data_IF_010018207736
#
_entry.id   IF_010018207736
#
_cell.length_a   1.000
_cell.length_b   1.000
_cell.length_c   1.000
_cell.angle_alpha   90.00
_cell.angle_beta   90.00
_cell.angle_gamma   90.00
#
_symmetry.space_group_name_H-M   'P 1'
#
loop_
_entity.id
_entity.type
_entity.pdbx_description
1 polymer ?
#
# COMPACT_ATOMS: atom_id res chain seq x y z
N UNK A 1 16.52 -39.72 -23.07
CA UNK A 1 17.48 -40.00 -21.31
C UNK A 1 18.26 -40.92 -21.37
N UNK A 2 19.91 -40.49 -21.29
CA UNK A 2 20.72 -41.02 -20.90
C UNK A 2 21.80 -40.45 -19.37
N UNK A 3 21.56 -41.25 -18.81
CA UNK A 3 22.38 -41.54 -17.26
C UNK A 3 23.82 -42.12 -17.29
N UNK A 4 24.47 -40.75 -16.87
CA UNK A 4 25.39 -41.38 -16.44
C UNK A 4 25.96 -42.05 -15.30
N UNK A 5 26.50 -43.33 -15.21
CA UNK A 5 26.65 -43.67 -13.74
C UNK A 5 28.38 -43.82 -13.87
N UNK A 6 28.57 -42.90 -12.87
CA UNK A 6 30.20 -42.66 -12.04
C UNK A 6 30.55 -43.87 -11.12
N UNK A 7 31.59 -44.51 -11.72
CA UNK A 7 32.27 -45.71 -11.67
C UNK A 7 33.06 -44.94 -10.02
N UNK A 8 33.58 -45.66 -8.99
CA UNK A 8 34.50 -45.57 -7.79
C UNK A 8 35.97 -46.08 -8.43
N UNK A 9 36.60 -45.37 -7.59
CA UNK A 9 37.96 -46.24 -8.03
C UNK A 9 38.47 -47.17 -6.80
N UNK A 10 38.30 -48.80 -7.50
CA UNK A 10 38.95 -49.67 -6.25
C UNK A 10 40.43 -49.59 -6.90
N UNK A 11 40.95 -49.69 -5.74
CA UNK A 11 42.58 -49.92 -5.70
C UNK A 11 42.41 -51.38 -5.55
N UNK A 12 43.37 -52.01 -6.01
CA UNK A 12 43.75 -53.40 -5.92
C UNK A 12 45.02 -53.70 -5.06
N UNK A 13 44.26 -55.07 -4.46
CA UNK A 13 45.26 -56.04 -3.28
C UNK A 13 46.28 -56.27 -3.57
N UNK A 14 47.70 -56.09 -2.81
CA UNK A 14 49.12 -56.48 -3.44
C UNK A 14 48.95 -58.08 -2.74
N UNK A 15 49.75 -58.53 -3.53
CA UNK A 15 50.28 -60.04 -3.42
C UNK A 15 51.50 -60.11 -2.76
N UNK A 16 51.58 -60.95 -1.91
CA UNK A 16 52.73 -61.70 -0.77
C UNK A 16 52.92 -62.98 -1.40
N UNK A 17 54.82 -62.63 -1.34
CA UNK A 17 55.39 -64.22 -1.69
C UNK A 17 54.67 -65.54 -1.50
N UNK A 18 53.97 -65.95 -0.28
CA UNK A 18 53.23 -67.09 0.16
C UNK A 18 51.53 -67.24 -0.64
N UNK A 19 51.35 -66.32 -1.64
CA UNK A 19 50.48 -66.49 -2.44
C UNK A 19 48.96 -66.17 -1.49
N UNK A 20 48.53 -65.69 -0.55
CA UNK A 20 47.53 -65.17 0.26
C UNK A 20 47.45 -63.96 -0.07
N UNK A 21 45.96 -63.59 -0.72
CA UNK A 21 45.63 -61.50 -0.22
C UNK A 21 45.15 -61.57 0.78
N UNK A 22 45.90 -60.25 1.61
CA UNK A 22 45.25 -59.24 2.92
C UNK A 22 44.78 -58.06 1.97
N UNK A 23 43.84 -58.14 2.40
CA UNK A 23 43.27 -56.34 2.95
C UNK A 23 43.72 -55.72 4.10
N UNK A 24 44.11 -54.66 4.26
CA UNK A 24 44.65 -53.71 5.51
C UNK A 24 43.42 -53.39 6.04
N UNK A 25 43.35 -54.37 7.16
CA UNK A 25 42.43 -53.56 8.46
C UNK A 25 43.28 -52.61 9.33
N UNK A 26 42.91 -51.60 9.34
CA UNK A 26 43.38 -50.57 10.72
C UNK A 26 42.54 -50.08 11.49
N UNK A 27 42.42 -51.31 12.82
CA UNK A 27 41.09 -50.47 13.77
C UNK A 27 42.06 -49.38 14.47
N UNK A 28 41.21 -48.57 15.22
CA UNK A 28 41.00 -47.69 16.29
C UNK A 28 42.22 -47.43 17.03
N UNK A 29 42.65 -45.76 17.25
CA UNK A 29 42.20 -45.35 18.30
C UNK A 29 42.16 -43.85 18.21
N UNK A 30 41.23 -43.30 18.57
CA UNK A 30 41.04 -41.75 18.89
C UNK A 30 39.97 -40.83 18.83
N UNK A 31 38.77 -40.53 20.25
CA UNK A 31 37.70 -39.79 20.10
C UNK A 31 37.56 -38.51 19.67
N UNK A 32 36.44 -38.38 18.44
CA UNK A 32 35.85 -37.08 18.84
C UNK A 32 34.35 -37.51 17.85
N UNK A 33 33.31 -36.63 18.29
CA UNK A 33 32.00 -36.68 17.98
C UNK A 33 31.64 -36.35 16.53
N UNK A 34 31.74 -37.22 15.41
CA UNK A 34 30.92 -36.94 14.36
C UNK A 34 29.23 -37.06 14.62
N UNK A 35 28.99 -35.67 15.25
CA UNK A 35 27.83 -35.02 15.18
C UNK A 35 27.70 -34.50 13.57
N UNK A 36 26.77 -34.75 12.95
CA UNK A 36 26.38 -34.25 11.04
C UNK A 36 26.06 -32.57 11.54
N UNK A 37 27.34 -32.22 11.00
CA UNK A 37 27.06 -30.52 10.45
C UNK A 37 25.58 -30.17 9.42
N UNK A 38 24.71 -30.15 10.43
CA UNK A 38 23.46 -29.54 9.93
C UNK A 38 23.97 -27.71 9.51
N UNK A 39 23.73 -27.29 8.41
CA UNK A 39 24.39 -26.18 7.94
C UNK A 39 23.12 -25.26 9.45
N UNK A 40 23.89 -24.46 10.40
CA UNK A 40 23.60 -23.44 11.43
C UNK A 40 22.91 -22.36 10.67
N UNK A 41 23.90 -21.48 9.77
CA UNK A 41 23.01 -20.74 9.08
C UNK A 41 22.26 -20.62 8.77
N UNK A 42 20.88 -21.43 8.06
CA UNK A 42 19.85 -21.65 7.98
C UNK A 42 18.82 -21.32 8.60
N UNK A 43 19.27 -21.28 9.78
CA UNK A 43 18.05 -21.52 11.34
C UNK A 43 18.12 -20.38 11.75
N UNK A 44 19.22 -20.12 11.75
CA UNK A 44 19.18 -18.65 12.52
C UNK A 44 18.41 -17.14 12.15
N UNK A 45 18.51 -16.62 10.82
CA UNK A 45 18.00 -16.06 9.66
C UNK A 45 16.36 -16.33 9.96
N UNK A 46 16.32 -17.41 9.70
CA UNK A 46 14.70 -17.86 9.91
C UNK A 46 13.94 -17.74 11.05
N UNK A 47 14.70 -17.50 12.21
CA UNK A 47 13.87 -17.85 13.56
C UNK A 47 13.84 -15.69 14.02
N UNK A 48 15.04 -15.09 13.23
CA UNK A 48 14.60 -13.55 13.30
C UNK A 48 13.47 -13.07 12.88
N UNK A 49 13.34 -13.66 11.26
CA UNK A 49 12.39 -13.51 10.73
C UNK A 49 11.08 -13.65 11.00
N UNK A 50 10.58 -14.83 12.39
CA UNK A 50 9.83 -15.19 12.78
C UNK A 50 9.51 -14.51 14.56
N UNK A 51 10.38 -14.01 14.53
CA UNK A 51 10.26 -12.65 16.07
C UNK A 51 10.68 -11.76 15.59
N UNK A 52 10.48 -10.61 14.34
CA UNK A 52 10.63 -9.98 13.47
C UNK A 52 8.75 -9.57 12.87
N UNK A 53 8.60 -10.83 13.11
CA UNK A 53 6.99 -11.01 12.51
C UNK A 53 6.12 -10.72 13.84
N UNK A 54 6.38 -11.73 14.89
CA UNK A 54 5.82 -11.38 15.78
C UNK A 54 5.71 -9.73 16.66
N UNK A 55 6.95 -9.32 16.36
CA UNK A 55 7.41 -8.29 16.58
C UNK A 55 6.25 -6.79 16.02
N UNK A 56 6.10 -7.33 14.70
CA UNK A 56 5.15 -5.99 13.80
C UNK A 56 3.71 -6.30 14.19
N UNK A 57 3.36 -8.13 14.68
CA UNK A 57 2.05 -8.13 14.68
C UNK A 57 1.77 -7.45 16.37
N UNK A 58 2.29 -7.85 16.95
CA UNK A 58 2.29 -7.20 18.30
C UNK A 58 2.04 -5.69 18.10
N UNK A 59 3.06 -4.73 17.48
CA UNK A 59 2.83 -3.57 17.20
C UNK A 59 1.52 -2.81 16.29
N UNK A 60 1.32 -3.88 15.38
CA UNK A 60 0.42 -3.52 14.82
C UNK A 60 -1.11 -3.63 15.27
N UNK A 61 -1.27 -4.65 16.63
CA UNK A 61 -2.51 -5.15 17.32
C UNK A 61 -2.50 -3.58 17.92
N UNK A 62 -1.49 -3.40 18.65
CA UNK A 62 -1.14 -2.62 19.88
C UNK A 62 -2.21 -0.97 19.30
N UNK A 63 -1.32 -0.48 17.99
CA UNK A 63 -2.06 0.82 17.09
C UNK A 63 -3.83 0.42 16.70
N UNK A 64 -3.64 -0.73 16.27
CA UNK A 64 -5.46 -0.79 15.78
C UNK A 64 -6.43 -0.67 17.20
N UNK A 65 -6.08 -1.52 18.25
CA UNK A 65 -6.55 -1.34 19.62
C UNK A 65 -6.93 0.36 19.67
N UNK A 66 -6.02 0.75 20.35
CA UNK A 66 -5.80 2.32 21.14
C UNK A 66 -4.87 3.18 19.83
N UNK A 67 -5.23 4.13 18.89
CA UNK A 67 -4.36 4.05 17.97
C UNK A 67 -3.55 5.87 18.98
N UNK A 68 -4.39 6.63 19.38
CA UNK A 68 -4.49 7.51 19.98
C UNK A 68 -3.31 7.80 20.90
N UNK A 69 -2.94 6.40 21.80
CA UNK A 69 -1.80 6.58 22.74
C UNK A 69 0.02 5.84 22.77
N UNK A 70 -1.12 4.70 21.07
CA UNK A 70 0.42 4.06 20.51
C UNK A 70 1.06 4.71 19.33
N UNK A 71 0.59 6.19 19.02
CA UNK A 71 0.94 6.46 17.74
C UNK A 71 2.99 6.86 17.93
N UNK A 72 3.40 6.64 18.55
CA UNK A 72 4.70 6.44 18.79
C UNK A 72 5.43 5.33 18.28
N UNK A 73 4.28 3.73 18.32
CA UNK A 73 4.91 2.45 17.67
C UNK A 73 5.34 2.75 16.09
N UNK A 74 4.32 3.40 15.68
CA UNK A 74 4.61 3.83 14.06
C UNK A 74 6.06 3.82 13.39
N UNK A 75 6.11 4.59 14.67
CA UNK A 75 7.97 5.11 14.12
C UNK A 75 8.93 4.07 14.88
N UNK A 76 8.81 3.17 15.26
CA UNK A 76 9.18 1.71 15.68
C UNK A 76 8.69 0.72 14.19
N UNK A 77 7.66 0.62 14.45
CA UNK A 77 7.25 0.04 12.90
C UNK A 77 8.09 0.98 11.35
N UNK A 78 8.38 2.02 11.43
CA UNK A 78 9.38 2.58 10.52
C UNK A 78 10.99 1.99 10.76
N UNK A 79 11.50 1.96 11.69
CA UNK A 79 12.78 1.63 12.36
C UNK A 79 12.89 -0.15 11.36
N UNK A 80 11.79 -0.58 11.90
CA UNK A 80 12.39 -1.69 11.29
C UNK A 80 12.15 -2.75 9.69
N UNK A 81 11.06 -1.42 9.22
CA UNK A 81 11.21 -1.14 7.46
C UNK A 81 12.50 -1.09 6.90
N UNK A 82 13.63 0.15 8.08
CA UNK A 82 14.90 0.40 7.26
C UNK A 82 16.19 -1.10 7.42
N UNK A 83 15.51 -2.35 7.90
CA UNK A 83 16.39 -3.38 8.38
C UNK A 83 17.08 -3.97 7.02
N UNK A 84 18.19 -4.08 6.83
CA UNK A 84 18.98 -4.71 5.61
C UNK A 84 18.10 -6.23 5.15
N UNK A 85 17.52 -6.95 5.92
CA UNK A 85 16.27 -8.38 5.68
C UNK A 85 15.74 -7.71 4.79
N UNK A 86 15.41 -7.96 3.32
CA UNK A 86 14.89 -7.54 2.19
C UNK A 86 13.23 -8.43 2.72
N UNK A 87 13.12 -9.58 3.42
CA UNK A 87 11.67 -10.11 3.65
C UNK A 87 11.12 -9.51 4.46
N UNK A 88 11.88 -9.03 5.81
CA UNK A 88 11.40 -8.28 7.09
C UNK A 88 10.71 -6.71 6.50
N UNK A 89 11.33 -6.19 5.36
CA UNK A 89 11.54 -4.82 4.78
C UNK A 89 10.16 -4.72 3.84
N UNK A 90 10.13 -5.66 3.38
CA UNK A 90 8.82 -5.80 2.39
C UNK A 90 7.47 -6.10 3.90
N UNK A 91 7.50 -7.24 4.90
CA UNK A 91 6.72 -7.54 5.59
C UNK A 91 5.91 -6.55 6.23
N UNK A 92 7.53 -5.24 6.95
CA UNK A 92 6.55 -4.14 7.13
C UNK A 92 6.48 -3.16 6.61
N UNK A 93 6.29 -3.24 5.86
CA UNK A 93 6.09 -2.17 4.70
C UNK A 93 4.69 -2.72 4.50
N UNK A 94 3.97 -3.58 3.72
CA UNK A 94 2.46 -4.22 4.19
C UNK A 94 1.54 -4.40 5.05
N UNK A 95 1.98 -4.43 6.71
CA UNK A 95 1.78 -4.19 8.02
C UNK A 95 1.30 -2.78 7.81
N UNK A 96 2.42 -1.90 7.21
CA UNK A 96 2.39 -0.20 7.73
C UNK A 96 1.13 0.11 6.78
N UNK A 97 1.35 -0.36 5.95
CA UNK A 97 -0.02 -0.42 4.79
C UNK A 97 -1.47 -0.74 5.51
N UNK A 98 -1.77 -1.52 5.72
CA UNK A 98 -2.82 -2.51 6.58
C UNK A 98 -3.20 -1.42 7.93
N UNK A 99 -2.21 -1.01 8.40
CA UNK A 99 -2.41 -0.14 9.95
C UNK A 99 -2.94 1.19 9.08
N UNK A 100 -2.44 1.83 8.49
CA UNK A 100 -2.56 3.23 7.81
C UNK A 100 -4.15 2.99 7.19
N UNK A 101 -4.54 1.93 6.45
CA UNK A 101 -5.62 2.10 5.70
C UNK A 101 -6.83 1.87 7.39
N UNK A 102 -6.90 1.46 8.65
CA UNK A 102 -7.61 1.32 9.88
C UNK A 102 -7.48 2.73 10.49
N UNK A 103 -6.15 3.08 10.76
CA UNK A 103 -6.00 4.47 11.30
C UNK A 103 -6.80 5.87 10.81
N UNK A 104 -6.58 6.05 9.17
CA UNK A 104 -6.86 6.96 8.44
C UNK A 104 -8.29 7.68 8.65
N UNK A 105 -8.57 8.82 8.83
CA UNK A 105 -9.94 9.04 9.29
C UNK A 105 -10.48 9.28 7.72
N UNK A 106 -11.96 9.31 7.66
CA UNK A 106 -12.72 9.70 6.50
C UNK A 106 -12.46 11.02 5.88
N UNK A 107 -11.88 12.07 6.69
CA UNK A 107 -11.77 13.39 6.54
C UNK A 107 -10.27 13.34 6.04
N UNK A 108 -9.99 14.77 5.57
CA UNK A 108 -8.44 15.89 5.22
C UNK A 108 -8.40 16.53 6.55
N UNK A 109 -6.88 16.35 6.89
CA UNK A 109 -6.39 16.69 8.38
C UNK A 109 -5.67 18.51 7.98
N UNK A 110 -6.22 19.11 8.06
CA UNK A 110 -5.44 20.37 8.05
C UNK A 110 -4.52 20.40 8.93
N UNK A 111 -3.22 21.32 8.35
CA UNK A 111 -2.15 21.73 9.42
C UNK A 111 -2.66 23.18 10.35
N UNK A 112 -2.03 23.05 11.52
CA UNK A 112 -2.77 23.70 12.43
C UNK A 112 -1.55 25.06 11.97
N UNK A 113 -2.23 26.36 12.11
CA UNK A 113 -1.86 27.83 12.02
C UNK A 113 -1.03 28.14 13.39
N UNK A 114 0.33 28.79 13.36
CA UNK A 114 1.20 28.88 14.56
C UNK A 114 -0.22 29.85 15.55
N UNK A 115 -0.78 30.53 15.24
CA UNK A 115 -1.92 31.14 16.39
C UNK A 115 -3.04 30.20 16.89
N UNK A 116 -3.28 29.09 16.10
CA UNK A 116 -4.37 28.01 17.29
C UNK A 116 -2.98 27.18 17.76
N UNK A 117 -2.00 26.80 17.60
CA UNK A 117 -0.84 26.00 18.25
C UNK A 117 -0.38 26.81 19.63
N UNK A 118 -0.73 27.91 19.84
CA UNK A 118 -0.25 28.60 21.15
C UNK A 118 -1.43 28.86 22.02
N UNK A 119 -2.96 28.63 20.89
CA UNK A 119 -4.30 28.86 22.39
C UNK A 119 -4.46 27.78 23.28
N UNK A 120 -4.99 28.35 23.98
CA UNK A 120 -4.99 27.01 25.27
C UNK A 120 -5.90 26.30 24.68
N UNK A 121 -6.17 25.02 24.45
CA UNK A 121 -7.43 24.12 24.32
C UNK A 121 -7.67 23.53 25.68
N UNK A 122 -8.72 22.06 25.54
CA UNK A 122 -8.98 20.93 26.63
C UNK A 122 -7.88 20.15 26.23
N UNK A 123 -7.93 19.06 27.16
CA UNK A 123 -6.71 18.31 27.03
C UNK A 123 -6.67 16.85 26.05
N UNK A 124 -7.89 16.95 25.98
CA UNK A 124 -9.00 16.12 24.35
C UNK A 124 -8.74 16.56 23.47
N UNK A 125 -8.74 17.67 23.17
CA UNK A 125 -8.58 18.31 22.34
C UNK A 125 -7.03 18.95 21.73
N UNK A 126 -6.08 18.40 22.55
CA UNK A 126 -4.59 18.98 22.57
C UNK A 126 -4.14 17.23 22.26
N UNK A 127 -5.11 16.24 23.00
CA UNK A 127 -4.46 14.87 22.48
C UNK A 127 -4.62 14.40 21.02
N UNK A 128 -6.19 14.59 20.93
CA UNK A 128 -6.33 14.96 19.45
C UNK A 128 -5.23 15.76 18.30
N UNK A 129 -5.50 16.49 18.63
CA UNK A 129 -4.37 17.62 17.42
C UNK A 129 -3.11 17.02 17.59
N UNK A 130 -2.26 16.47 18.97
CA UNK A 130 -1.22 15.54 18.35
C UNK A 130 -1.05 14.38 17.85
N UNK A 131 -2.14 13.47 18.03
CA UNK A 131 -2.66 12.35 17.37
C UNK A 131 -2.21 12.44 16.20
N UNK A 132 -3.06 13.87 15.25
CA UNK A 132 -3.38 14.29 13.91
C UNK A 132 -2.11 14.75 13.26
N UNK A 133 -1.62 15.50 14.17
CA UNK A 133 -0.13 16.01 13.43
C UNK A 133 1.16 15.00 13.39
N UNK A 134 1.07 14.01 14.20
CA UNK A 134 1.75 12.83 14.43
C UNK A 134 1.14 11.75 12.75
N UNK A 135 0.29 11.69 13.30
CA UNK A 135 -0.09 10.60 12.26
C UNK A 135 0.19 11.28 10.62
N UNK A 136 -0.04 12.46 10.57
CA UNK A 136 0.60 13.18 8.86
C UNK A 136 1.71 13.14 8.78
N UNK A 137 2.55 13.06 9.97
CA UNK A 137 4.35 13.61 9.79
C UNK A 137 4.67 12.18 9.60
N UNK A 138 4.25 10.99 10.61
CA UNK A 138 4.07 9.59 9.76
C UNK A 138 4.25 8.93 8.44
N UNK A 139 2.89 9.46 8.12
CA UNK A 139 2.44 9.15 7.03
C UNK A 139 3.48 9.70 6.08
N UNK A 140 3.61 10.76 6.21
CA UNK A 140 4.73 11.43 4.81
C UNK A 140 5.66 10.91 5.04
N UNK A 141 6.70 10.41 6.41
CA UNK A 141 7.57 9.26 5.94
C UNK A 141 7.63 8.17 5.40
N UNK A 142 6.33 7.79 5.97
CA UNK A 142 5.67 6.17 5.35
C UNK A 142 6.60 6.56 3.51
N UNK A 143 5.57 7.78 3.38
CA UNK A 143 5.58 7.86 1.64
C UNK A 143 6.88 8.10 1.05
N UNK A 144 7.97 8.84 1.61
CA UNK A 144 9.05 8.94 1.23
C UNK A 144 9.96 7.88 1.44
N UNK A 145 9.72 6.91 2.09
CA UNK A 145 10.38 5.27 2.57
C UNK A 145 9.98 4.67 1.26
N UNK A 146 8.46 4.65 0.89
CA UNK A 146 8.07 4.03 -0.37
C UNK A 146 8.53 4.85 -1.83
N UNK A 147 8.56 5.98 -1.89
CA UNK A 147 9.58 6.57 -2.98
C UNK A 147 11.08 6.47 -2.74
N UNK A 148 11.51 5.99 -2.04
CA UNK A 148 13.22 5.95 -1.86
C UNK A 148 13.31 4.23 -2.33
N UNK A 149 12.70 3.70 -2.20
CA UNK A 149 12.51 2.36 -2.73
C UNK A 149 12.29 2.46 -4.46
N UNK A 150 11.53 3.05 -4.72
CA UNK A 150 10.82 3.01 -6.23
C UNK A 150 11.74 4.02 -6.95
N UNK A 151 12.80 4.63 -5.85
CA UNK A 151 14.04 5.35 -6.86
C UNK A 151 15.42 4.77 -6.77
N UNK A 152 15.36 4.13 -5.67
CA UNK A 152 16.58 3.22 -5.77
C UNK A 152 16.79 1.94 -6.88
N UNK A 153 15.89 1.41 -7.72
CA UNK A 153 15.87 0.62 -8.79
C UNK A 153 16.47 1.62 -10.00
N UNK A 154 16.03 2.46 -10.21
CA UNK A 154 16.97 3.58 -11.19
C UNK A 154 17.59 3.90 -11.30
N UNK A 155 18.11 4.39 -9.91
CA UNK A 155 19.58 4.50 -9.32
C UNK A 155 20.34 3.53 -9.83
N UNK A 156 19.98 2.22 -9.17
CA UNK A 156 20.92 0.96 -9.84
C UNK A 156 20.88 0.80 -10.86
N UNK A 157 19.65 0.21 -11.68
CA UNK A 157 20.09 0.47 -13.01
C UNK A 157 20.90 1.42 -14.30
N UNK A 158 20.91 2.78 -13.36
CA UNK A 158 21.72 3.93 -14.30
C UNK A 158 23.07 3.61 -14.13
N UNK A 159 23.70 3.34 -12.79
CA UNK A 159 24.91 2.83 -12.61
C UNK A 159 25.33 1.88 -12.99
N UNK A 160 24.79 0.46 -13.53
CA UNK A 160 24.86 -0.56 -13.73
C UNK A 160 25.45 -0.49 -15.38
N UNK A 161 24.66 0.21 -15.91
CA UNK A 161 24.79 0.66 -17.39
C UNK A 161 26.31 1.21 -17.70
N UNK A 162 26.76 1.55 -16.44
CA UNK A 162 27.75 2.43 -16.84
C UNK A 162 29.22 1.57 -16.04
N UNK A 163 28.72 0.18 -15.78
CA UNK A 163 30.09 -0.81 -15.28
C UNK A 163 29.65 -2.12 -15.96
N UNK A 164 30.61 -2.28 -16.71
CA UNK A 164 30.58 -4.06 -17.15
C UNK A 164 31.46 -4.86 -15.73
N UNK A 165 30.37 -4.78 -14.90
CA UNK A 165 30.68 -5.76 -13.60
C UNK A 165 29.61 -7.16 -13.63
N UNK A 166 29.70 -8.00 -14.44
CA UNK A 166 28.99 -9.42 -14.32
C UNK A 166 30.45 -9.97 -13.14
N UNK A 167 29.34 -11.20 -12.09
CA UNK A 167 28.84 -12.24 -12.35
C UNK A 167 27.22 -12.57 -11.04
N UNK A 168 27.58 -11.33 -9.85
CA UNK A 168 26.62 -11.60 -8.93
C UNK A 168 25.47 -10.69 -8.83
N UNK A 169 25.78 -10.05 -9.71
CA UNK A 169 24.23 -8.82 -9.97
C UNK A 169 22.88 -9.91 -10.23
N UNK A 170 21.95 -10.66 -10.86
CA UNK A 170 21.14 -10.68 -11.55
C UNK A 170 20.35 -10.78 -10.04
N UNK A 171 20.57 -11.82 -8.78
CA UNK A 171 19.97 -11.92 -7.87
C UNK A 171 19.78 -11.19 -6.70
N UNK A 172 20.38 -10.05 -6.74
CA UNK A 172 20.38 -8.57 -6.06
C UNK A 172 19.14 -7.91 -6.38
N UNK A 173 19.40 -7.40 -7.83
CA UNK A 173 18.49 -6.78 -9.27
C UNK A 173 17.08 -7.31 -8.46
N UNK A 174 16.78 -8.61 -8.50
CA UNK A 174 15.87 -9.63 -8.43
C UNK A 174 14.72 -9.12 -7.33
N UNK A 175 16.04 -9.47 -6.81
CA UNK A 175 15.78 -8.92 -4.80
C UNK A 175 14.96 -7.61 -4.65
N UNK A 176 15.64 -7.17 -5.01
CA UNK A 176 15.71 -5.30 -5.25
C UNK A 176 14.03 -5.31 -5.89
N UNK A 177 14.06 -5.43 -7.03
CA UNK A 177 12.92 -5.33 -7.93
C UNK A 177 11.60 -5.56 -7.03
N UNK A 178 11.68 -7.36 -6.69
CA UNK A 178 10.71 -7.67 -5.88
C UNK A 178 9.97 -6.71 -5.00
N UNK A 179 10.63 -5.79 -4.00
CA UNK A 179 10.44 -5.40 -2.79
C UNK A 179 9.84 -3.74 -3.47
N UNK A 180 10.47 -3.08 -4.58
CA UNK A 180 9.86 -2.30 -5.37
C UNK A 180 8.72 -2.44 -5.64
N UNK A 181 8.37 -4.00 -6.52
CA UNK A 181 7.18 -4.21 -7.04
C UNK A 181 5.88 -4.24 -5.87
N UNK A 182 6.53 -4.43 -4.56
CA UNK A 182 5.46 -4.58 -3.48
C UNK A 182 5.80 -2.98 -2.84
N UNK A 183 6.31 -2.41 -2.78
CA UNK A 183 6.04 -0.98 -2.59
C UNK A 183 5.26 -0.38 -3.52
N UNK A 184 5.42 -0.72 -4.90
CA UNK A 184 4.72 -0.04 -5.91
C UNK A 184 2.97 -0.37 -5.75
N UNK A 185 3.14 -1.74 -5.47
CA UNK A 185 1.73 -2.24 -4.70
C UNK A 185 1.44 -1.37 -3.92
N UNK A 186 1.91 -1.52 -2.20
CA UNK A 186 1.35 -0.49 -1.87
C UNK A 186 0.69 0.61 -1.73
N UNK A 187 1.64 1.49 -2.71
CA UNK A 187 1.09 2.90 -3.23
C UNK A 187 -0.29 2.70 -4.33
N UNK A 188 -0.34 1.81 -4.47
CA UNK A 188 -1.58 1.42 -5.71
C UNK A 188 -2.42 1.35 -4.65
N UNK A 189 -2.50 -0.14 -3.63
CA UNK A 189 -3.48 -0.19 -2.71
C UNK A 189 -3.72 0.91 -1.89
N UNK A 190 -3.21 1.51 -1.40
CA UNK A 190 -3.48 2.76 -0.54
C UNK A 190 -4.58 4.02 -1.47
N UNK A 191 -3.70 4.06 -2.35
CA UNK A 191 -4.35 5.85 -3.70
C UNK A 191 -5.68 4.80 -3.71
N UNK A 192 -5.79 3.67 -4.05
CA UNK A 192 -7.15 3.11 -4.05
C UNK A 192 -8.11 3.32 -3.06
N UNK A 193 -7.84 2.65 -1.52
CA UNK A 193 -8.35 2.89 -0.51
C UNK A 193 -8.97 4.23 -0.08
N UNK A 194 -7.56 5.27 -0.08
CA UNK A 194 -7.67 6.63 0.41
C UNK A 194 -7.54 7.75 -0.60
N UNK A 195 -8.56 7.83 -0.98
CA UNK A 195 -8.36 8.72 -2.40
C UNK A 195 -8.81 10.36 -2.16
N UNK A 196 -8.98 9.97 -0.80
CA UNK A 196 -9.79 11.33 0.14
C UNK A 196 -8.49 11.91 0.77
N UNK A 197 -7.43 11.26 1.19
CA UNK A 197 -6.91 12.10 1.93
C UNK A 197 -5.57 12.54 1.76
N UNK A 198 -5.12 12.85 2.92
CA UNK A 198 -3.53 14.03 2.50
C UNK A 198 -2.54 13.59 1.61
N UNK A 199 -1.42 14.37 0.90
CA UNK A 199 -0.48 13.86 0.00
C UNK A 199 -1.27 12.71 -1.21
N UNK A 200 -2.72 12.56 -1.32
CA UNK A 200 -3.43 12.06 -2.69
C UNK A 200 -2.67 12.58 -3.81
N UNK A 201 -2.23 14.08 -4.29
CA UNK A 201 -1.46 14.49 -5.66
C UNK A 201 0.40 13.88 -5.61
N UNK A 202 0.97 13.48 -4.27
CA UNK A 202 1.69 13.18 -4.99
C UNK A 202 2.51 11.26 -4.91
N UNK A 203 0.75 10.76 -4.11
CA UNK A 203 0.92 9.33 -4.56
C UNK A 203 1.04 9.24 -6.25
N UNK A 204 -0.30 9.92 -6.75
CA UNK A 204 -0.91 9.88 -8.30
C UNK A 204 0.18 10.58 -9.04
N UNK A 205 1.14 11.41 -8.68
CA UNK A 205 2.35 11.59 -9.15
C UNK A 205 3.73 10.80 -9.40
N UNK A 206 3.81 9.70 -8.26
CA UNK A 206 4.36 8.91 -8.26
C UNK A 206 4.12 7.68 -9.65
N UNK A 207 2.60 7.58 -9.26
CA UNK A 207 2.20 6.17 -10.04
C UNK A 207 2.69 7.02 -11.93
N UNK A 208 2.15 8.06 -11.94
CA UNK A 208 1.97 8.58 -12.93
C UNK A 208 3.54 8.79 -13.82
N UNK A 209 4.69 8.69 -12.85
CA UNK A 209 5.93 8.86 -13.26
C UNK A 209 6.46 7.59 -13.64
N UNK A 210 5.68 6.41 -13.05
CA UNK A 210 5.97 5.44 -13.68
C UNK A 210 5.43 4.95 -14.61
N UNK A 211 4.26 5.57 -15.23
CA UNK A 211 3.64 4.85 -16.47
C UNK A 211 5.03 5.83 -17.54
N UNK A 212 5.43 6.90 -17.21
CA UNK A 212 6.23 7.49 -18.22
C UNK A 212 7.40 6.87 -18.57
N UNK A 213 7.80 5.76 -17.75
CA UNK A 213 8.83 4.86 -18.05
C UNK A 213 8.41 4.03 -19.88
N UNK A 214 9.62 4.16 -20.45
CA UNK A 214 9.46 3.52 -21.87
C UNK A 214 9.70 2.34 -22.47
N UNK A 215 9.88 1.04 -21.04
CA UNK A 215 9.20 -0.47 -20.99
C UNK A 215 8.03 -0.50 -20.53
N UNK A 216 7.45 -0.73 -20.95
CA UNK A 216 5.88 -1.39 -20.52
C UNK A 216 6.54 -2.71 -19.68
N UNK A 217 6.15 -2.31 -18.57
CA UNK A 217 6.21 -3.28 -17.37
C UNK A 217 4.97 -4.37 -16.44
N UNK A 218 4.95 -5.53 -15.89
CA UNK A 218 3.74 -5.32 -14.99
C UNK A 218 3.65 -4.39 -14.22
N UNK A 219 4.82 -3.67 -14.02
CA UNK A 219 4.54 -2.75 -13.04
C UNK A 219 3.74 -1.60 -13.46
N UNK A 220 3.92 -1.22 -14.85
CA UNK A 220 3.49 -0.24 -15.09
C UNK A 220 1.75 -0.54 -15.37
N UNK A 221 1.44 -1.82 -16.09
CA UNK A 221 -0.03 -2.24 -16.10
C UNK A 221 -0.86 -2.42 -14.43
N UNK A 222 -0.11 -2.72 -13.38
CA UNK A 222 -0.38 -2.43 -12.11
C UNK A 222 -0.81 -0.82 -11.84
N UNK A 223 -0.07 -0.20 -12.08
CA UNK A 223 -0.49 1.54 -11.95
C UNK A 223 -1.41 2.18 -13.26
N UNK A 224 -1.45 1.58 -14.38
CA UNK A 224 -2.66 1.47 -15.40
C UNK A 224 -3.96 0.92 -14.60
N UNK A 225 -3.88 -0.28 -13.92
CA UNK A 225 -5.02 -0.59 -13.33
C UNK A 225 -5.69 -0.19 -12.19
N UNK A 226 -4.55 0.53 -11.93
CA UNK A 226 -5.05 0.97 -10.50
C UNK A 226 -5.60 2.57 -10.87
N UNK A 227 -5.20 3.01 -11.64
CA UNK A 227 -6.08 4.42 -12.52
C UNK A 227 -7.47 3.94 -12.70
N UNK A 228 -7.48 3.04 -13.47
CA UNK A 228 -8.79 2.43 -14.09
C UNK A 228 -9.65 2.19 -12.88
N UNK A 229 -9.11 1.90 -12.02
CA UNK A 229 -10.26 1.49 -10.75
C UNK A 229 -10.61 2.65 -9.86
N UNK A 230 -9.67 3.82 -9.82
CA UNK A 230 -10.05 5.31 -8.97
C UNK A 230 -11.03 5.94 -10.01
N UNK A 231 -10.95 5.72 -11.39
CA UNK A 231 -12.04 6.44 -12.70
C UNK A 231 -13.40 6.19 -12.23
N UNK A 232 -13.76 4.56 -11.75
CA UNK A 232 -14.44 3.66 -11.67
C UNK A 232 -15.36 4.21 -10.39
N UNK A 233 -14.18 4.06 -9.28
CA UNK A 233 -14.71 4.71 -8.03
C UNK A 233 -14.80 5.89 -7.46
N UNK A 234 -14.39 7.22 -8.56
CA UNK A 234 -14.96 8.52 -8.16
C UNK A 234 -16.09 8.67 -8.53
N UNK A 235 -16.87 8.97 -7.33
CA UNK A 235 -18.10 9.69 -7.70
C UNK A 235 -18.01 10.99 -7.61
N UNK A 236 -17.34 12.16 -7.37
CA UNK A 236 -17.01 13.11 -7.20
C UNK A 236 -16.40 13.84 -8.29
N UNK A 237 -15.54 13.10 -8.70
CA UNK A 237 -14.81 13.86 -10.07
C UNK A 237 -13.43 14.22 -9.66
N UNK A 238 -13.07 14.70 -8.46
CA UNK A 238 -12.04 15.81 -7.59
C UNK A 238 -10.86 14.69 -8.33
N UNK A 239 -10.89 13.29 -7.80
CA UNK A 239 -9.93 12.17 -8.35
C UNK A 239 -9.24 12.46 -9.46
N UNK A 240 -10.66 11.95 -10.43
CA UNK A 240 -10.21 11.83 -12.01
C UNK A 240 -9.72 13.10 -12.45
N UNK A 241 -10.03 14.14 -12.40
CA UNK A 241 -9.99 15.49 -12.81
C UNK A 241 -8.39 15.85 -12.57
N UNK A 242 -7.88 15.37 -11.10
CA UNK A 242 -6.57 15.53 -10.57
C UNK A 242 -5.25 14.46 -11.76
N UNK A 243 -5.72 13.43 -11.62
CA UNK A 243 -5.41 12.14 -12.26
C UNK A 243 -5.59 12.61 -13.45
N UNK A 244 -6.41 12.61 -14.68
CA UNK A 244 -6.19 13.56 -15.97
C UNK A 244 -5.19 14.55 -16.25
N UNK A 245 -5.22 15.52 -15.27
CA UNK A 245 -3.92 16.36 -15.42
C UNK A 245 -3.17 16.34 -15.28
N UNK A 246 -2.57 15.29 -14.43
CA UNK A 246 -1.33 14.56 -14.02
C UNK A 246 -0.92 13.77 -15.27
N UNK A 247 -1.55 12.91 -16.15
CA UNK A 247 -1.48 12.20 -17.05
C UNK A 247 -1.21 13.00 -18.26
N UNK A 248 -2.24 13.84 -18.77
CA UNK A 248 -2.00 14.98 -19.83
C UNK A 248 -0.48 15.91 -19.45
N UNK A 249 0.03 16.11 -18.67
CA UNK A 249 1.30 17.00 -18.61
C UNK A 249 2.44 15.87 -18.72
N UNK A 250 2.05 14.46 -18.22
CA UNK A 250 3.32 13.67 -18.22
C UNK A 250 3.40 13.16 -19.92
N UNK A 251 2.36 12.99 -20.65
CA UNK A 251 2.00 13.16 -21.75
C UNK A 251 3.33 13.93 -22.53
N UNK A 252 2.84 15.38 -22.70
CA UNK A 252 3.37 16.37 -23.15
C UNK A 252 4.97 16.49 -22.94
N UNK A 253 5.10 16.12 -21.00
CA UNK A 253 6.62 16.03 -21.24
C UNK A 253 7.50 15.20 -21.93
N UNK A 254 6.87 13.99 -22.51
CA UNK A 254 7.37 13.08 -23.20
C UNK A 254 7.37 13.05 -24.97
N UNK A 255 6.88 14.28 -25.00
CA UNK A 255 6.33 14.82 -27.03
C UNK A 255 5.69 13.24 -27.21
N UNK A 256 4.85 13.20 -26.43
CA UNK A 256 3.47 11.97 -26.98
C UNK A 256 4.46 10.61 -27.55
N UNK A 257 5.19 10.35 -26.58
CA UNK A 257 5.96 8.85 -26.81
C UNK A 257 5.55 8.36 -25.80
N UNK A 258 4.30 7.38 -25.36
CA UNK A 258 3.70 6.79 -24.55
C UNK A 258 3.14 5.71 -24.90
N UNK A 259 2.61 4.37 -24.33
CA UNK A 259 2.26 3.42 -24.32
C UNK A 259 0.69 3.70 -24.80
N UNK A 260 0.15 2.70 -25.45
CA UNK A 260 -1.19 2.46 -25.75
C UNK A 260 -2.14 2.59 -24.42
N UNK A 261 -1.55 1.21 -23.89
CA UNK A 261 -2.37 0.88 -22.36
C UNK A 261 -2.68 2.26 -21.33
N UNK A 262 -1.79 3.20 -21.57
CA UNK A 262 -1.87 4.72 -20.88
C UNK A 262 -3.11 5.34 -21.69
N UNK A 263 -2.87 5.52 -22.86
CA UNK A 263 -4.34 6.39 -23.33
C UNK A 263 -5.74 5.43 -23.33
N UNK A 264 -5.44 4.00 -23.10
CA UNK A 264 -6.72 3.01 -22.61
C UNK A 264 -7.53 3.70 -21.39
N UNK A 265 -6.20 3.94 -20.46
CA UNK A 265 -7.02 3.79 -19.61
C UNK A 265 -8.55 5.42 -19.09
N UNK A 266 -7.96 6.30 -20.20
CA UNK A 266 -8.95 7.23 -20.42
C UNK A 266 -10.36 6.91 -21.30
N UNK A 267 -10.11 5.75 -21.79
CA UNK A 267 -11.80 4.88 -21.77
C UNK A 267 -12.87 4.65 -20.92
N UNK A 268 -12.09 4.40 -19.50
CA UNK A 268 -12.72 4.14 -18.36
C UNK A 268 -13.30 5.38 -17.62
N UNK A 269 -12.95 6.27 -18.40
CA UNK A 269 -13.63 7.72 -17.86
C UNK A 269 -15.26 7.85 -17.75
N UNK A 270 -15.67 7.98 -16.86
CA UNK A 270 -17.66 7.84 -16.34
C UNK A 270 -18.23 9.22 -17.43
N UNK A 271 -17.73 9.88 -17.74
CA UNK A 271 -18.14 10.64 -19.06
C UNK A 271 -18.95 10.84 -19.68
N UNK A 272 -19.77 9.38 -20.25
CA UNK A 272 -20.33 9.42 -20.98
C UNK A 272 -22.24 9.66 -20.20
N UNK A 273 -22.33 8.63 -19.18
CA UNK A 273 -23.15 8.48 -17.97
C UNK A 273 -23.89 9.98 -17.42
N UNK A 274 -22.61 10.51 -17.04
CA UNK A 274 -23.05 12.51 -16.34
C UNK A 274 -22.80 13.59 -17.13
N UNK A 275 -22.16 13.35 -18.51
CA UNK A 275 -22.47 14.42 -19.50
C UNK A 275 -23.60 14.21 -20.28
N UNK A 276 -24.60 13.26 -20.10
CA UNK A 276 -25.54 13.25 -21.12
C UNK A 276 -26.87 14.18 -19.93
N UNK A 277 -26.75 13.90 -19.27
CA UNK A 277 -27.52 14.26 -17.74
C UNK A 277 -27.80 16.10 -18.16
N UNK A 278 -26.67 16.48 -18.91
CA UNK A 278 -26.50 18.30 -19.06
C UNK A 278 -27.30 18.58 -20.25
N UNK A 279 -27.68 17.26 -21.38
CA UNK A 279 -28.75 17.28 -22.36
C UNK A 279 -30.15 17.21 -21.97
N UNK A 280 -30.37 16.74 -20.87
CA UNK A 280 -32.15 16.34 -20.45
C UNK A 280 -32.34 17.31 -19.65
N UNK A 281 -31.00 18.28 -18.38
CA UNK A 281 -31.65 18.57 -17.35
C UNK A 281 -32.22 20.25 -18.09
N UNK A 282 -32.12 21.16 -19.43
CA UNK A 282 -32.49 22.19 -19.58
C UNK A 282 -33.68 22.52 -20.48
N UNK A 283 -33.80 21.49 -20.29
CA UNK A 283 -35.92 21.21 -20.61
C UNK A 283 -37.06 20.79 -19.77
N UNK A 284 -36.81 19.56 -18.45
CA UNK A 284 -37.17 19.52 -17.78
C UNK A 284 -37.62 19.96 -16.41
N UNK A 285 -37.88 21.28 -16.16
CA UNK A 285 -37.78 22.25 -14.95
C UNK A 285 -39.21 22.30 -14.47
N UNK A 286 -40.26 21.08 -14.91
CA UNK A 286 -41.63 21.01 -14.19
C UNK A 286 -42.32 19.94 -15.04
N UNK A 287 -42.97 19.12 -13.76
CA UNK A 287 -43.49 17.64 -13.18
C UNK A 287 -42.41 16.40 -12.81
N UNK A 288 -42.49 16.36 -11.79
CA UNK A 288 -43.19 15.47 -11.41
C UNK A 288 -43.14 15.81 -9.41
N UNK A 289 -44.37 16.25 -8.94
CA UNK A 289 -44.89 16.12 -7.53
C UNK A 289 -45.60 15.47 -7.28
N UNK A 290 -45.90 13.85 -7.87
CA UNK A 290 -46.74 13.07 -7.48
C UNK A 290 -46.28 11.69 -7.15
N UNK A 291 -45.86 11.71 -5.97
CA UNK A 291 -45.98 10.17 -5.64
C UNK A 291 -45.60 10.02 -3.88
N UNK A 292 -47.06 9.19 -4.57
CA UNK A 292 -48.18 8.91 -2.95
C UNK A 292 -47.60 8.77 -1.49
N UNK A 293 -47.99 9.37 -0.58
CA UNK A 293 -47.78 9.20 0.61
C UNK A 293 -48.53 7.12 0.86
N UNK A 294 -47.36 6.46 0.65
CA UNK A 294 -47.31 5.25 1.80
C UNK A 294 -47.00 5.40 2.83
N UNK A 295 -48.09 5.29 3.63
CA UNK A 295 -48.09 5.31 4.90
C UNK A 295 -47.10 4.02 5.47
N UNK A 296 -45.91 4.28 5.82
CA UNK A 296 -45.04 2.91 6.17
C UNK A 296 -45.42 2.89 7.35
N UNK A 297 -46.34 1.46 7.52
CA UNK A 297 -46.77 0.58 8.72
C UNK A 297 -45.33 0.13 9.30
N UNK A 298 -45.45 0.99 10.54
CA UNK A 298 -44.09 0.96 11.20
C UNK A 298 -43.59 -0.48 12.03
N UNK A 299 -42.69 -0.93 11.64
CA UNK A 299 -42.10 -2.11 11.77
C UNK A 299 -41.24 -1.43 13.38
N UNK A 300 -41.65 -1.18 14.45
CA UNK A 300 -41.75 -1.06 15.62
C UNK A 300 -41.04 -2.66 16.05
N UNK A 301 -39.68 -2.68 15.94
CA UNK A 301 -38.51 -3.24 16.82
C UNK A 301 -38.73 -2.44 18.16
N UNK A 302 -37.85 -3.03 19.33
CA UNK A 302 -38.15 -2.68 20.54
C UNK A 302 -37.57 -1.22 20.83
N UNK A 303 -38.62 -0.01 21.04
CA UNK A 303 -38.14 1.07 20.94
C UNK A 303 -37.81 1.11 22.53
N UNK A 304 -36.32 1.16 22.49
CA UNK A 304 -35.61 1.47 23.69
C UNK A 304 -36.40 2.70 24.50
N UNK A 305 -36.41 2.43 26.10
CA UNK A 305 -37.04 3.83 26.01
C UNK A 305 -36.37 5.01 26.48
N UNK A 306 -35.82 5.83 25.32
CA UNK A 306 -35.55 7.10 25.21
C UNK A 306 -36.03 8.30 26.41
N UNK A 307 -35.09 9.07 26.93
CA UNK A 307 -35.66 9.96 27.79
C UNK A 307 -35.93 10.92 27.01
N UNK A 308 -37.36 12.19 27.63
CA UNK A 308 -37.83 13.39 27.05
C UNK A 308 -36.28 14.09 26.11
N UNK A 309 -35.81 13.93 27.27
CA UNK A 309 -34.21 15.15 26.72
C UNK A 309 -33.25 14.48 24.98
N UNK A 310 -33.36 12.99 25.56
CA UNK A 310 -32.48 12.27 23.85
C UNK A 310 -33.57 12.63 23.26
N UNK A 311 -34.82 12.28 23.21
CA UNK A 311 -35.69 12.31 22.10
C UNK A 311 -35.24 14.08 20.94
N UNK A 312 -35.80 14.84 22.40
CA UNK A 312 -35.31 16.08 21.69
C UNK A 312 -33.83 16.58 20.77
N UNK A 313 -33.21 15.83 21.47
CA UNK A 313 -31.41 16.28 20.64
C UNK A 313 -31.39 15.06 19.70
N UNK A 314 -31.76 14.06 19.38
CA UNK A 314 -32.22 12.94 18.27
C UNK A 314 -33.09 13.64 17.08
N UNK A 315 -34.23 14.00 17.47
CA UNK A 315 -34.83 15.13 16.01
C UNK A 315 -34.10 16.44 15.51
N UNK A 316 -33.56 17.15 16.60
CA UNK A 316 -32.69 18.26 16.21
C UNK A 316 -31.59 17.43 15.59
N UNK A 317 -30.60 16.82 15.82
CA UNK A 317 -29.85 15.86 14.93
C UNK A 317 -30.32 15.52 13.82
N UNK A 318 -31.14 14.75 13.76
CA UNK A 318 -31.74 14.62 12.34
C UNK A 318 -32.05 15.01 11.23
N UNK A 319 -33.11 16.64 12.13
CA UNK A 319 -33.02 18.23 10.91
C UNK A 319 -31.36 18.28 10.19
N UNK A 320 -30.71 18.47 11.32
CA UNK A 320 -29.25 19.04 10.98
C UNK A 320 -28.55 17.90 9.96
N UNK A 321 -28.90 17.15 9.84
CA UNK A 321 -28.52 15.47 8.94
C UNK A 321 -29.14 15.60 7.26
N UNK A 322 -30.71 16.24 7.62
CA UNK A 322 -31.02 16.27 6.35
C UNK A 322 -30.62 17.48 5.67
N UNK A 323 -30.33 18.91 6.83
CA UNK A 323 -29.71 20.37 5.81
C UNK A 323 -28.47 19.80 5.51
N UNK A 324 -27.55 19.27 5.87
CA UNK A 324 -26.13 18.78 5.78
C UNK A 324 -26.14 17.79 4.58
N UNK A 325 -27.25 16.92 3.99
CA UNK A 325 -27.13 16.32 3.32
C UNK A 325 -27.95 17.07 1.56
N UNK A 326 -28.90 17.91 2.06
CA UNK A 326 -29.35 18.95 1.11
C UNK A 326 -28.37 19.44 0.41
N UNK A 327 -26.85 20.37 1.32
CA UNK A 327 -26.18 21.07 1.05
C UNK A 327 -25.03 20.59 0.28
N UNK A 328 -24.71 19.11 0.80
CA UNK A 328 -23.82 18.50 0.24
C UNK A 328 -24.18 17.97 -1.18
N UNK A 329 -26.05 17.93 -1.27
CA UNK A 329 -25.99 17.31 -2.76
C UNK A 329 -25.70 18.75 -3.77
N UNK A 330 -25.70 19.90 -3.12
CA UNK A 330 -25.93 20.95 -4.19
C UNK A 330 -24.82 21.04 -4.90
N UNK A 331 -23.82 21.56 -3.41
CA UNK A 331 -22.32 21.10 -3.82
C UNK A 331 -21.69 20.27 -4.46
N UNK A 332 -22.05 18.77 -4.02
CA UNK A 332 -21.86 17.82 -5.46
C UNK A 332 -21.92 18.21 -6.73
N UNK A 333 -23.21 18.68 -7.06
CA UNK A 333 -23.65 19.16 -8.44
C UNK A 333 -22.76 20.04 -9.05
N UNK A 334 -22.89 21.33 -8.04
CA UNK A 334 -21.92 22.26 -8.84
C UNK A 334 -19.88 22.18 -8.51
N UNK A 335 -19.49 21.23 -7.95
CA UNK A 335 -18.04 20.59 -8.39
C UNK A 335 -18.29 19.36 -9.17
N UNK A 336 -19.22 18.66 -9.60
CA UNK A 336 -19.67 17.68 -10.73
C UNK A 336 -19.70 18.50 -12.28
N UNK A 337 -19.97 19.70 -12.21
CA UNK A 337 -20.61 20.94 -13.43
C UNK A 337 -19.03 21.95 -13.54
N UNK A 338 -17.92 21.68 -12.44
CA UNK A 338 -16.75 22.27 -12.99
C UNK A 338 -15.44 21.72 -13.28
N UNK A 339 -15.96 20.13 -12.76
CA UNK A 339 -14.82 18.96 -13.04
C UNK A 339 -15.09 18.15 -14.14
#
# INVERSE_FOLDING_TARGET
MYTWISKEPTKLPIKLPDGKLRYQESDNDSNEDISEFIPIQNISSNSDITQKKEELATIAQMIIEDPENNIRQLKVLREISASNNLTIKKLALLTQLVVYKDIIPGYRIRQLTDKEKTTKVSEEVKKLRHFEQNLVSNYQAYLKSLETELKGVNYLLALFSQRSLLIQLPSMICQEHTITETALKCMCDLLISVTHFNFRLNLMMTIVSRLSTSKFTKMSAMCCDTIIEIFKNDESGEASLDAVKLITKMIKSKSYVVHEEVLNTFLHLRLKEELSVKTLNNEDSFYDKTKGKKRKFDKQGPKKHLSKKLKKLYKERKEVEKDMKEAEAVVNREEREKT
#
